data_IF_279403090234
#
_entry.id   IF_279403090234
#
_cell.length_a   1.000
_cell.length_b   1.000
_cell.length_c   1.000
_cell.angle_alpha   90.00
_cell.angle_beta   90.00
_cell.angle_gamma   90.00
#
_symmetry.space_group_name_H-M   'P 1'
#
loop_
_entity.id
_entity.type
_entity.pdbx_description
1 polymer ?
#
# COMPACT_ATOMS: atom_id res chain seq x y z
N UNK A 1 4.26 -44.20 -6.64
CA UNK A 1 4.25 -42.72 -6.21
C UNK A 1 4.95 -40.94 -6.88
N UNK A 2 3.93 -40.37 -7.44
CA UNK A 2 4.10 -39.91 -9.01
C UNK A 2 4.61 -38.78 -7.83
N UNK A 3 5.65 -37.89 -8.04
CA UNK A 3 6.35 -36.58 -7.54
C UNK A 3 5.70 -35.81 -8.14
N UNK A 4 4.81 -34.85 -7.93
CA UNK A 4 4.56 -33.38 -8.17
C UNK A 4 5.29 -32.63 -7.72
N UNK A 5 6.17 -32.50 -8.84
CA UNK A 5 7.03 -30.85 -8.59
C UNK A 5 5.95 -29.65 -8.28
N UNK A 6 6.05 -28.80 -7.83
CA UNK A 6 5.53 -27.41 -7.57
C UNK A 6 5.61 -26.84 -8.82
N UNK A 7 4.86 -26.54 -9.53
CA UNK A 7 4.81 -25.72 -10.65
C UNK A 7 5.47 -24.15 -10.48
N UNK A 8 6.63 -23.97 -10.29
CA UNK A 8 6.65 -22.05 -10.42
C UNK A 8 6.57 -22.11 -11.12
N UNK A 9 5.09 -20.69 -11.23
CA UNK A 9 5.07 -19.69 -11.80
C UNK A 9 5.82 -18.88 -11.93
N UNK A 10 6.89 -18.87 -12.89
CA UNK A 10 7.80 -17.71 -13.83
C UNK A 10 6.81 -17.00 -13.97
N UNK A 11 6.55 -15.93 -12.92
CA UNK A 11 6.15 -14.43 -12.84
C UNK A 11 7.59 -13.59 -13.40
N UNK A 12 6.85 -13.13 -14.82
CA UNK A 12 8.01 -12.39 -15.63
C UNK A 12 8.07 -11.03 -14.76
N UNK A 13 9.33 -10.95 -13.77
CA UNK A 13 9.32 -9.21 -13.23
C UNK A 13 9.58 -8.40 -14.76
N UNK A 14 8.20 -7.38 -14.93
CA UNK A 14 8.49 -6.49 -15.80
C UNK A 14 9.80 -5.53 -14.94
N UNK A 15 10.39 -5.04 -15.63
CA UNK A 15 11.42 -4.26 -14.65
C UNK A 15 10.72 -3.21 -13.93
N UNK A 16 10.39 -2.75 -12.60
CA UNK A 16 10.04 -1.08 -12.82
C UNK A 16 10.02 -0.01 -13.65
N UNK A 17 9.04 0.62 -14.19
CA UNK A 17 8.86 1.18 -15.17
C UNK A 17 9.67 2.72 -14.39
N UNK A 18 10.95 2.78 -14.03
CA UNK A 18 11.31 4.10 -13.31
C UNK A 18 11.43 5.45 -13.62
N UNK A 19 10.06 5.74 -13.78
CA UNK A 19 9.14 7.26 -14.53
C UNK A 19 10.05 8.15 -13.85
N UNK A 20 11.32 8.49 -13.50
CA UNK A 20 12.15 9.32 -12.94
C UNK A 20 12.20 10.56 -14.26
N UNK A 21 11.42 11.50 -13.64
CA UNK A 21 11.22 12.99 -14.41
C UNK A 21 11.81 13.92 -13.76
N UNK A 22 13.37 14.36 -14.41
CA UNK A 22 14.22 14.93 -13.82
C UNK A 22 13.59 16.59 -13.25
N UNK A 23 12.98 16.61 -12.23
CA UNK A 23 11.81 18.12 -12.21
C UNK A 23 13.12 18.85 -11.46
N UNK A 24 13.41 19.98 -12.13
CA UNK A 24 13.50 21.07 -11.82
C UNK A 24 11.92 22.04 -11.45
N UNK A 25 11.62 21.81 -10.48
CA UNK A 25 10.59 23.18 -9.50
C UNK A 25 9.94 22.34 -8.81
N UNK A 26 9.57 22.32 -7.64
CA UNK A 26 8.03 22.30 -6.32
C UNK A 26 7.23 21.54 -7.22
N UNK A 27 8.00 20.05 -7.54
CA UNK A 27 7.25 19.16 -7.26
C UNK A 27 7.04 18.21 -6.28
N UNK A 28 5.78 17.65 -5.43
CA UNK A 28 5.80 16.38 -4.69
C UNK A 28 6.48 14.78 -4.47
N UNK A 29 6.67 14.80 -4.17
CA UNK A 29 7.42 13.54 -3.79
C UNK A 29 5.99 11.71 -3.48
N UNK A 30 5.90 11.17 -4.41
CA UNK A 30 4.86 9.89 -3.73
C UNK A 30 5.95 8.95 -4.04
N UNK A 31 5.52 7.64 -3.40
CA UNK A 31 6.28 6.63 -3.43
C UNK A 31 5.03 5.88 -2.44
N UNK A 32 5.01 4.48 -3.40
CA UNK A 32 4.32 3.05 -2.62
C UNK A 32 4.74 2.30 -2.96
N UNK A 33 3.75 1.14 -2.19
CA UNK A 33 4.10 -0.61 -3.12
C UNK A 33 3.27 -1.07 -3.24
N UNK A 34 2.91 -2.75 -4.01
CA UNK A 34 1.94 -2.69 -4.43
C UNK A 34 2.25 -4.13 -3.77
N UNK A 35 0.76 -4.68 -3.53
CA UNK A 35 1.03 -6.31 -2.87
C UNK A 35 1.12 -6.95 -4.09
N UNK A 36 1.35 -8.03 -3.68
CA UNK A 36 1.83 -9.37 -4.66
C UNK A 36 0.43 -10.48 -4.86
N UNK A 37 0.81 -11.53 -5.92
CA UNK A 37 -0.94 -12.10 -6.02
C UNK A 37 -1.33 -12.46 -4.99
N UNK A 38 -0.57 -13.10 -3.72
CA UNK A 38 -1.27 -13.70 -2.40
C UNK A 38 -1.99 -12.49 -1.86
N UNK A 39 -1.42 -11.51 -2.13
CA UNK A 39 -1.74 -10.19 -1.13
C UNK A 39 -3.00 -9.90 -1.41
N UNK A 40 -3.18 -9.58 -3.08
CA UNK A 40 -4.31 -9.27 -3.83
C UNK A 40 -5.46 -9.81 -3.29
N UNK A 41 -5.56 -11.29 -3.70
CA UNK A 41 -6.31 -12.63 -2.95
C UNK A 41 -6.75 -12.16 -2.03
N UNK A 42 -6.28 -11.87 -0.87
CA UNK A 42 -5.84 -12.07 0.70
C UNK A 42 -7.34 -10.47 0.74
N UNK A 43 -7.23 -9.86 0.16
CA UNK A 43 -7.49 -8.14 0.45
C UNK A 43 -8.65 -8.07 -0.52
N UNK A 44 -9.08 -8.70 -1.54
CA UNK A 44 -10.37 -8.91 -2.28
C UNK A 44 -10.96 -10.10 -1.86
N UNK A 45 -10.68 -11.32 -0.95
CA UNK A 45 -11.67 -11.96 0.39
C UNK A 45 -12.06 -10.99 1.13
N UNK A 46 -11.36 -9.83 1.72
CA UNK A 46 -11.65 -8.94 2.85
C UNK A 46 -13.08 -8.31 2.18
N UNK A 47 -12.80 -7.44 0.85
CA UNK A 47 -13.81 -6.40 0.17
C UNK A 47 -15.10 -7.17 0.22
N UNK A 48 -15.08 -8.87 0.07
CA UNK A 48 -16.09 -9.86 -0.40
C UNK A 48 -17.08 -9.80 1.10
N UNK A 49 -16.17 -9.96 1.88
CA UNK A 49 -16.77 -10.34 3.42
C UNK A 49 -17.18 -9.00 3.72
N UNK A 50 -17.01 -7.99 3.55
CA UNK A 50 -17.33 -6.64 3.54
C UNK A 50 -18.57 -6.17 3.05
N UNK A 51 -18.78 -7.17 1.76
CA UNK A 51 -19.79 -6.63 1.21
C UNK A 51 -19.53 -5.21 0.15
N UNK A 52 -17.76 -5.07 0.06
CA UNK A 52 -17.54 -3.83 -0.60
C UNK A 52 -17.08 -3.76 -2.38
N UNK A 53 -17.04 -3.23 -3.04
CA UNK A 53 -15.85 -3.15 -4.54
C UNK A 53 -14.68 -3.69 -4.03
N UNK A 54 -13.95 -4.38 -4.98
CA UNK A 54 -12.26 -4.40 -4.81
C UNK A 54 -11.50 -3.58 -5.94
N UNK A 55 -10.82 -2.97 -5.89
CA UNK A 55 -10.15 -2.17 -7.07
C UNK A 55 -8.86 -2.80 -7.22
N UNK A 56 -8.16 -4.03 -7.93
CA UNK A 56 -6.48 -4.60 -7.79
C UNK A 56 -5.65 -3.65 -8.21
N UNK A 57 -6.13 -2.85 -9.30
CA UNK A 57 -5.16 -1.53 -9.62
C UNK A 57 -4.75 -0.08 -9.33
N UNK A 58 -6.09 0.10 -8.19
CA UNK A 58 -5.71 0.88 -7.28
C UNK A 58 -5.11 0.73 -5.97
N UNK A 59 -5.15 -0.62 -5.72
CA UNK A 59 -4.47 -0.85 -4.66
C UNK A 59 -3.07 -1.24 -4.08
N UNK A 60 -2.45 -0.51 -3.03
CA UNK A 60 -1.62 -0.16 -2.84
C UNK A 60 -1.02 0.50 -1.59
N UNK A 61 0.25 0.09 -0.72
CA UNK A 61 0.49 1.05 0.73
C UNK A 61 1.12 2.48 0.13
N UNK A 62 0.80 3.58 0.58
CA UNK A 62 1.12 4.29 0.14
C UNK A 62 2.25 4.17 1.44
N UNK A 63 3.86 4.65 0.85
CA UNK A 63 5.14 4.65 1.82
C UNK A 63 5.35 6.37 1.98
N UNK A 64 5.50 7.12 1.07
CA UNK A 64 5.38 8.42 1.31
C UNK A 64 4.62 9.20 0.33
N UNK A 65 4.02 10.34 0.89
CA UNK A 65 3.04 11.44 0.01
C UNK A 65 3.27 12.40 0.37
N UNK A 66 4.43 13.21 -0.47
CA UNK A 66 4.37 14.49 -0.37
C UNK A 66 4.20 15.77 -1.39
N UNK A 67 3.42 16.59 -0.64
CA UNK A 67 2.94 17.89 -1.83
C UNK A 67 3.76 19.22 -1.98
N UNK A 68 4.98 19.24 -0.80
CA UNK A 68 5.74 20.42 -0.86
C UNK A 68 7.36 20.54 -1.17
N UNK A 69 7.72 19.21 -0.88
CA UNK A 69 9.69 18.69 -1.25
C UNK A 69 9.85 17.61 -2.62
N UNK A 70 10.99 18.54 -3.28
CA UNK A 70 11.86 17.40 -4.03
C UNK A 70 12.76 16.47 -3.42
N UNK A 71 13.29 15.46 -3.68
CA UNK A 71 14.06 14.63 -3.24
C UNK A 71 15.33 15.52 -3.06
N UNK A 72 16.49 15.11 -2.23
CA UNK A 72 17.12 15.83 -2.57
C UNK A 72 18.50 15.69 -2.98
N UNK A 73 17.90 14.48 -3.30
CA UNK A 73 18.71 13.58 -4.81
C UNK A 73 18.33 12.68 -5.47
N UNK A 74 16.90 12.51 -5.93
CA UNK A 74 16.54 11.60 -7.19
C UNK A 74 17.21 10.48 -7.41
N UNK A 75 18.24 10.26 -7.75
CA UNK A 75 19.49 9.06 -8.26
C UNK A 75 19.02 7.92 -6.64
N UNK A 76 19.69 8.66 -5.64
CA UNK A 76 19.73 7.81 -4.50
C UNK A 76 18.30 7.66 -4.15
N UNK A 77 17.51 8.26 -4.49
CA UNK A 77 15.87 7.77 -3.86
C UNK A 77 15.23 6.34 -5.40
N UNK A 78 15.68 5.36 -5.87
CA UNK A 78 15.65 4.67 -6.18
C UNK A 78 15.19 3.86 -5.67
N UNK A 79 14.09 3.03 -6.26
CA UNK A 79 13.46 1.57 -5.39
C UNK A 79 14.24 0.77 -5.45
N UNK A 80 14.34 0.04 -4.43
CA UNK A 80 15.34 -1.43 -4.25
C UNK A 80 14.61 -2.05 -4.48
N UNK A 81 15.26 -2.66 -6.31
CA UNK A 81 15.02 -3.67 -7.23
C UNK A 81 15.03 -4.61 -6.11
N UNK A 82 13.60 -5.76 -6.73
CA UNK A 82 14.19 -7.03 -6.25
C UNK A 82 14.02 -7.19 -4.87
N UNK A 83 13.31 -6.03 -3.73
CA UNK A 83 12.99 -6.56 -2.60
C UNK A 83 11.40 -6.53 -1.98
N UNK A 84 11.44 -7.86 -1.65
CA UNK A 84 9.60 -8.28 -1.18
C UNK A 84 9.85 -7.38 0.69
N UNK A 85 8.84 -6.33 0.51
CA UNK A 85 8.34 -5.83 1.57
C UNK A 85 7.39 -6.80 2.50
N UNK A 86 7.75 -7.99 3.35
CA UNK A 86 6.65 -8.54 4.14
C UNK A 86 6.04 -7.75 4.82
N UNK A 87 4.85 -7.81 4.85
CA UNK A 87 3.63 -7.35 5.72
C UNK A 87 2.89 -8.12 6.31
N UNK A 88 1.83 -7.82 7.47
CA UNK A 88 0.91 -8.40 8.44
C UNK A 88 -0.41 -7.76 8.31
N UNK A 89 -2.02 -7.90 7.77
CA UNK A 89 -2.54 -6.96 8.15
C UNK A 89 -3.12 -6.45 10.10
N UNK A 90 -3.32 -5.77 10.41
CA UNK A 90 -3.37 -5.39 12.00
C UNK A 90 -5.21 -5.14 12.16
N UNK A 91 -5.40 -4.44 11.32
CA UNK A 91 -7.06 -4.67 11.72
C UNK A 91 -7.70 -3.51 10.60
N UNK A 92 -8.89 -3.81 10.13
CA UNK A 92 -9.99 -2.95 9.40
C UNK A 92 -10.35 -2.05 10.46
N UNK A 93 -10.32 -0.77 9.48
CA UNK A 93 -11.20 0.93 9.69
C UNK A 93 -11.41 1.52 8.93
N UNK A 94 -12.31 2.83 9.56
CA UNK A 94 -12.63 3.73 8.44
C UNK A 94 -12.22 4.86 8.43
N UNK A 95 -12.17 5.58 7.26
CA UNK A 95 -11.63 7.40 7.68
C UNK A 95 -12.37 8.01 6.90
N UNK A 96 -12.66 8.89 7.52
CA UNK A 96 -13.27 10.11 6.94
C UNK A 96 -12.05 10.91 5.48
N UNK A 97 -12.14 11.33 4.50
CA UNK A 97 -11.10 11.83 3.61
C UNK A 97 -11.71 13.19 3.80
N UNK A 98 -10.69 14.16 3.13
CA UNK A 98 -10.67 15.13 3.08
C UNK A 98 -11.48 15.90 1.93
N UNK A 99 -11.93 14.97 0.94
CA UNK A 99 -12.55 15.17 0.28
C UNK A 99 -14.16 15.01 0.43
N UNK A 100 -14.48 14.65 1.59
CA UNK A 100 -15.63 13.99 2.37
C UNK A 100 -16.03 12.51 2.07
N UNK A 101 -15.34 11.69 1.37
CA UNK A 101 -15.69 10.27 1.41
C UNK A 101 -15.41 9.56 2.45
N UNK A 102 -15.91 8.46 2.22
CA UNK A 102 -15.21 7.50 3.56
C UNK A 102 -14.52 6.45 2.64
N UNK A 103 -13.46 6.38 3.46
CA UNK A 103 -12.39 5.13 3.20
C UNK A 103 -12.55 4.08 4.47
N UNK A 104 -12.75 2.50 3.80
CA UNK A 104 -12.07 1.49 4.08
C UNK A 104 -10.88 1.17 4.14
N UNK A 105 -10.29 1.03 5.36
CA UNK A 105 -8.71 0.38 4.76
C UNK A 105 -8.49 -0.57 5.78
N UNK A 106 -7.25 -1.03 5.58
CA UNK A 106 -6.45 -1.86 6.23
C UNK A 106 -5.46 -1.70 6.84
N UNK A 107 -4.89 -1.65 7.97
CA UNK A 107 -3.56 -1.12 8.67
C UNK A 107 -2.64 -2.38 8.26
N UNK A 108 -2.11 -2.02 8.13
CA UNK A 108 -0.71 -2.71 7.68
C UNK A 108 1.06 -2.53 9.20
N UNK A 109 1.12 -3.63 9.21
CA UNK A 109 2.80 -3.76 9.83
C UNK A 109 3.61 -4.25 9.36
N UNK A 110 4.54 -3.68 9.20
CA UNK A 110 5.50 -3.86 7.59
C UNK A 110 6.83 -3.08 7.97
N UNK A 111 7.85 -3.86 8.78
CA UNK A 111 9.28 -2.91 9.06
C UNK A 111 9.77 -2.62 8.23
N UNK A 112 9.82 -3.24 6.95
CA UNK A 112 10.31 -2.68 5.96
C UNK A 112 10.00 -1.24 5.26
N UNK A 113 8.56 -1.04 5.52
CA UNK A 113 7.74 0.07 4.49
C UNK A 113 8.00 0.70 5.71
N UNK A 114 8.18 0.72 6.80
CA UNK A 114 8.33 1.93 7.48
C UNK A 114 9.89 2.01 7.87
N UNK A 115 11.19 1.58 7.50
CA UNK A 115 12.34 1.86 7.24
C UNK A 115 11.99 2.33 5.91
N UNK A 116 11.51 2.22 5.13
CA UNK A 116 11.41 2.63 3.83
C UNK A 116 11.33 4.39 4.07
N UNK A 117 10.20 4.09 4.55
CA UNK A 117 9.40 5.89 4.60
C UNK A 117 10.60 6.41 5.29
N UNK A 118 11.23 5.76 6.30
CA UNK A 118 12.31 6.77 7.34
C UNK A 118 13.33 6.78 6.00
N UNK A 119 13.20 6.11 5.51
CA UNK A 119 14.97 6.31 4.74
C UNK A 119 14.31 7.88 3.51
N UNK A 120 13.43 7.67 3.07
CA UNK A 120 12.77 8.34 1.67
C UNK A 120 12.59 10.40 2.62
N UNK A 121 12.25 10.35 4.23
CA UNK A 121 12.34 11.23 4.88
C UNK A 121 13.17 11.66 4.96
N UNK A 122 14.22 10.95 5.11
CA UNK A 122 15.94 11.24 5.54
C UNK A 122 16.46 12.21 3.83
N UNK A 123 15.98 11.43 2.88
CA UNK A 123 16.47 12.22 1.43
C UNK A 123 15.41 13.29 0.87
N UNK A 124 14.70 14.00 2.10
CA UNK A 124 14.33 15.62 2.03
C UNK A 124 12.73 15.04 1.44
N UNK A 125 12.16 13.99 1.39
CA UNK A 125 10.65 14.08 1.06
C UNK A 125 9.70 14.27 2.48
N UNK A 126 8.83 15.37 2.23
CA UNK A 126 8.20 15.52 3.62
C UNK A 126 6.54 14.82 3.26
N UNK A 127 6.44 14.06 4.55
CA UNK A 127 5.39 13.38 4.46
C UNK A 127 3.94 14.37 4.96
N UNK A 128 3.22 14.27 3.94
CA UNK A 128 1.35 15.26 3.88
C UNK A 128 1.03 14.81 5.05
N UNK A 129 0.71 13.49 5.42
CA UNK A 129 0.15 12.93 6.85
C UNK A 129 0.56 12.52 7.62
N UNK A 130 0.56 12.78 9.01
CA UNK A 130 1.35 12.84 10.35
C UNK A 130 0.41 12.63 11.42
N UNK A 131 0.62 11.51 12.24
CA UNK A 131 1.87 10.62 12.23
C UNK A 131 1.81 9.44 10.77
N UNK A 132 2.47 9.03 10.56
CA UNK A 132 2.73 7.84 9.38
C UNK A 132 2.11 6.78 10.14
N UNK A 133 1.11 6.84 9.26
CA UNK A 133 0.16 5.03 9.53
C UNK A 133 -0.20 4.36 8.01
N UNK A 134 0.77 3.08 7.93
CA UNK A 134 0.77 2.30 7.00
C UNK A 134 -0.56 1.59 6.44
N UNK A 135 -1.17 1.44 5.81
CA UNK A 135 -2.43 1.28 5.45
C UNK A 135 -2.57 0.69 4.02
N UNK A 136 -3.61 -0.05 3.59
CA UNK A 136 -4.35 -0.32 2.05
C UNK A 136 -5.77 0.28 2.34
N UNK A 137 -5.98 1.10 0.95
CA UNK A 137 -7.18 1.10 0.84
C UNK A 137 -8.08 -0.13 0.43
N UNK A 138 -9.09 -0.34 0.91
CA UNK A 138 -10.05 -1.77 0.47
C UNK A 138 -10.81 -0.84 -0.66
N UNK A 139 -11.78 0.22 0.18
CA UNK A 139 -12.67 0.67 -0.87
C UNK A 139 -13.16 1.94 -0.49
N UNK A 140 -13.32 2.77 -1.35
CA UNK A 140 -13.70 4.05 -1.32
C UNK A 140 -14.86 4.48 -1.48
N UNK A 141 -15.35 6.12 -1.20
CA UNK A 141 -17.28 5.98 -1.11
C UNK A 141 -18.16 4.83 -0.46
N UNK A 142 -17.64 5.00 1.03
CA UNK A 142 -18.46 3.18 1.45
C UNK A 142 -19.55 3.99 2.33
N UNK A 143 -20.43 3.97 2.27
CA UNK A 143 -21.53 4.05 3.38
C UNK A 143 -21.61 2.94 4.37
N UNK A 144 -20.92 3.41 5.34
CA UNK A 144 -20.66 2.75 6.76
C UNK A 144 -21.95 2.56 7.68
N UNK A 145 -22.69 1.57 7.08
CA UNK A 145 -23.94 1.11 7.77
C UNK A 145 -23.62 0.32 8.95
N UNK A 146 -24.51 0.09 10.25
CA UNK A 146 -24.35 -0.61 10.78
C UNK A 146 -24.01 -2.42 10.80
N UNK A 147 -24.34 -2.44 9.58
CA UNK A 147 -23.94 -3.65 9.47
C UNK A 147 -22.60 -4.00 8.49
N UNK A 148 -22.22 -3.14 7.75
CA UNK A 148 -20.68 -2.56 7.48
C UNK A 148 -19.69 -2.73 8.69
N UNK A 149 -20.19 -2.05 9.98
CA UNK A 149 -19.48 -1.88 10.56
C UNK A 149 -19.29 -3.25 11.88
N UNK A 150 -20.54 -4.17 11.79
CA UNK A 150 -20.15 -5.27 12.55
C UNK A 150 -19.53 -6.65 11.38
N UNK A 151 -19.57 -6.22 10.41
CA UNK A 151 -18.47 -6.80 9.78
C UNK A 151 -16.91 -6.42 9.99
N UNK A 152 -16.82 -5.67 9.71
CA UNK A 152 -15.56 -4.93 10.41
C UNK A 152 -15.23 -5.74 11.88
N UNK A 153 -15.89 -5.34 12.67
CA UNK A 153 -15.79 -5.95 14.01
C UNK A 153 -15.19 -7.36 13.81
N UNK A 154 -16.09 -8.16 13.36
CA UNK A 154 -15.47 -9.66 12.86
C UNK A 154 -14.57 -9.78 12.27
N UNK A 155 -14.52 -9.18 11.21
CA UNK A 155 -12.88 -8.91 10.29
C UNK A 155 -12.02 -8.88 11.02
N UNK A 156 -11.86 -7.57 12.67
CA UNK A 156 -10.80 -7.71 13.35
C UNK A 156 -10.48 -8.30 14.73
N UNK A 157 -11.44 -9.10 14.75
CA UNK A 157 -11.48 -10.12 15.56
C UNK A 157 -11.09 -11.41 14.83
N UNK A 158 -11.05 -11.92 13.48
CA UNK A 158 -10.52 -12.72 12.92
C UNK A 158 -8.79 -12.28 12.58
N UNK A 159 -8.45 -11.54 12.55
CA UNK A 159 -7.22 -10.68 12.20
C UNK A 159 -6.20 -10.77 13.29
N UNK A 160 -6.89 -10.50 14.14
CA UNK A 160 -6.17 -10.40 15.76
C UNK A 160 -5.58 -11.99 16.41
N UNK A 161 -7.13 -13.24 15.94
CA UNK A 161 -6.74 -14.17 15.90
C UNK A 161 -5.65 -15.54 14.63
N UNK A 162 -6.24 -14.45 13.97
CA UNK A 162 -4.85 -15.51 12.75
C UNK A 162 -4.57 -13.88 12.10
N UNK A 163 -3.51 -13.08 12.26
CA UNK A 163 -2.95 -12.30 11.23
C UNK A 163 -2.66 -13.26 9.85
N UNK A 164 -3.10 -12.45 8.84
CA UNK A 164 -2.89 -13.05 7.23
C UNK A 164 -1.52 -12.04 6.89
N UNK A 165 -0.14 -13.02 6.30
CA UNK A 165 0.45 -12.52 6.10
C UNK A 165 0.92 -12.56 4.24
N UNK A 166 1.47 -11.38 3.72
CA UNK A 166 1.59 -11.42 2.73
C UNK A 166 2.68 -10.79 1.92
N UNK A 167 3.24 -10.07 0.72
CA UNK A 167 4.50 -9.42 0.33
C UNK A 167 3.94 -8.52 -0.67
N UNK A 168 4.74 -7.01 -0.51
CA UNK A 168 4.49 -6.01 -1.55
C UNK A 168 5.59 -6.52 -2.76
N UNK A 169 5.39 -6.62 -3.42
CA UNK A 169 6.36 -6.83 -5.11
C UNK A 169 6.78 -5.92 -5.95
N UNK A 170 6.04 -4.64 -5.68
CA UNK A 170 6.26 -3.40 -6.61
C UNK A 170 6.47 -2.06 -5.88
N UNK A 171 7.50 -1.32 -5.99
CA UNK A 171 7.62 0.30 -5.07
C UNK A 171 7.38 1.09 -6.86
N UNK A 172 6.50 2.15 -6.18
CA UNK A 172 6.76 2.70 -7.25
C UNK A 172 7.43 4.39 -6.33
N UNK A 173 7.84 4.98 -6.83
CA UNK A 173 8.25 6.58 -7.12
C UNK A 173 8.14 7.51 -7.80
N UNK A 174 6.73 8.35 -7.94
CA UNK A 174 6.44 8.95 -8.68
C UNK A 174 6.40 10.89 -8.39
N UNK A 175 6.65 11.94 -9.18
CA UNK A 175 6.63 13.26 -8.80
C UNK A 175 5.01 13.21 -8.88
N UNK A 176 4.67 14.14 -8.17
CA UNK A 176 3.58 14.93 -7.77
C UNK A 176 3.58 15.82 -7.98
N UNK A 177 2.45 16.49 -9.75
CA UNK A 177 2.29 17.40 -10.33
C UNK A 177 1.31 18.13 -9.38
N UNK A 178 2.02 19.77 -8.98
CA UNK A 178 0.95 20.56 -8.55
C UNK A 178 -0.38 20.04 -9.28
N UNK A 179 -1.72 20.25 -8.73
CA UNK A 179 -2.36 20.45 -9.39
C UNK A 179 -2.91 21.70 -9.11
#
# INVERSE_FOLDING_TARGET
MKNLSPNRIQVSLSKPELVLNPYTGASGVYSAVVPDVSGLNQLEFLCKKLGVGFHPDETHCTVVYSKEAALTDPATAEPVAGKAFWYCLTHIEHWKGHDGKTYIVAGVCSPAVVMEHARLRRLGAKHSFTPFKAHITLSSDVEVTPEVQAKIDELNLELALAPGSASFINQKIVDVKKG
#
